data_IF_901005713430
#
_entry.id   IF_901005713430
#
_cell.length_a   1.000
_cell.length_b   1.000
_cell.length_c   1.000
_cell.angle_alpha   90.00
_cell.angle_beta   90.00
_cell.angle_gamma   90.00
#
_symmetry.space_group_name_H-M   'P 1'
#
loop_
_entity.id
_entity.type
_entity.pdbx_description
1 polymer ?
#
# COMPACT_ATOMS: atom_id res chain seq x y z
N UNK A 1 -32.02 15.85 -3.11
CA UNK A 1 -30.91 16.57 -4.40
C UNK A 1 -30.24 17.67 -3.62
N UNK A 2 -30.24 18.38 -2.68
CA UNK A 2 -28.92 19.12 -1.88
C UNK A 2 -28.04 18.56 -1.37
N UNK A 3 -28.48 17.25 -0.63
CA UNK A 3 -27.67 16.63 0.16
C UNK A 3 -26.47 15.75 -0.61
N UNK A 4 -26.88 15.27 -2.02
CA UNK A 4 -26.44 15.00 -3.21
C UNK A 4 -25.18 16.12 -4.38
N UNK A 5 -25.66 17.15 -3.87
CA UNK A 5 -24.81 18.15 -4.39
C UNK A 5 -23.69 18.51 -3.63
N UNK A 6 -24.13 18.73 -2.28
CA UNK A 6 -23.34 19.38 -1.39
C UNK A 6 -21.86 18.16 -1.16
N UNK A 7 -22.09 16.81 -1.27
CA UNK A 7 -21.36 15.58 -1.12
C UNK A 7 -20.46 15.54 -2.64
N UNK A 8 -20.95 16.46 -3.66
CA UNK A 8 -20.18 16.04 -4.74
C UNK A 8 -19.33 17.34 -4.41
N UNK A 9 -19.92 19.02 -4.20
CA UNK A 9 -18.61 19.83 -4.08
C UNK A 9 -17.94 19.47 -3.55
N UNK A 10 -17.72 18.99 -1.98
CA UNK A 10 -17.09 18.58 -0.96
C UNK A 10 -16.13 17.31 -1.67
N UNK A 11 -16.36 16.98 -2.13
CA UNK A 11 -15.52 15.64 -2.93
C UNK A 11 -14.62 16.36 -3.92
N UNK A 12 -15.39 17.12 -4.77
CA UNK A 12 -14.56 17.99 -5.67
C UNK A 12 -13.65 19.12 -5.47
N UNK A 13 -13.71 19.55 -4.17
CA UNK A 13 -12.88 20.30 -3.49
C UNK A 13 -11.56 19.26 -2.68
N UNK A 14 -12.20 18.93 -1.53
CA UNK A 14 -10.78 17.86 -0.59
C UNK A 14 -10.19 16.72 -2.01
N UNK A 15 -11.39 16.47 -3.57
CA UNK A 15 -9.84 15.77 -4.51
C UNK A 15 -9.17 16.35 -5.25
N UNK A 16 -9.36 17.98 -5.57
CA UNK A 16 -8.50 18.24 -6.67
C UNK A 16 -7.90 19.78 -6.06
N UNK A 17 -8.27 19.91 -4.79
CA UNK A 17 -7.13 21.32 -4.16
C UNK A 17 -5.78 21.46 -3.65
N UNK A 18 -5.31 20.29 -3.37
CA UNK A 18 -3.80 20.12 -3.71
C UNK A 18 -3.33 20.33 -4.93
N UNK A 19 -3.92 19.72 -5.88
CA UNK A 19 -3.63 19.67 -7.20
C UNK A 19 -3.34 20.97 -7.80
N UNK A 20 -4.33 21.58 -7.75
CA UNK A 20 -4.78 23.08 -8.18
C UNK A 20 -3.66 23.87 -7.70
N UNK A 21 -3.45 24.10 -6.11
CA UNK A 21 -2.67 25.16 -5.59
C UNK A 21 -0.87 24.50 -6.20
N UNK A 22 -0.47 23.48 -6.82
CA UNK A 22 1.08 23.25 -7.01
C UNK A 22 0.65 23.64 -8.35
N UNK A 23 -0.66 23.66 -9.37
CA UNK A 23 -0.65 23.62 -10.67
C UNK A 23 -0.34 25.55 -10.41
N UNK A 24 -1.40 25.86 -9.88
CA UNK A 24 -1.32 27.45 -9.78
C UNK A 24 0.10 28.21 -8.67
N UNK A 25 1.08 27.37 -8.93
CA UNK A 25 2.38 27.56 -8.21
C UNK A 25 2.02 28.35 -6.25
N UNK A 26 1.05 27.84 -6.15
CA UNK A 26 0.71 28.49 -5.03
C UNK A 26 1.54 27.31 -3.40
N UNK A 27 2.35 27.23 -3.59
CA UNK A 27 2.96 26.43 -2.75
C UNK A 27 2.57 26.79 -1.12
N UNK A 28 2.88 28.14 -0.63
CA UNK A 28 2.42 28.54 0.28
C UNK A 28 0.86 28.15 0.97
N UNK A 29 -0.13 28.29 0.13
CA UNK A 29 -1.08 27.43 0.72
C UNK A 29 -1.19 25.87 0.65
N UNK A 30 -0.56 25.56 -0.09
CA UNK A 30 -0.17 23.85 -0.43
C UNK A 30 0.42 22.94 0.99
N UNK A 31 1.22 23.80 1.45
CA UNK A 31 2.08 23.60 2.86
C UNK A 31 0.89 23.32 3.76
N UNK A 32 0.11 24.40 3.99
CA UNK A 32 -1.02 24.91 4.44
C UNK A 32 -2.24 24.09 4.52
N UNK A 33 -2.61 23.80 3.55
CA UNK A 33 -3.15 22.58 3.36
C UNK A 33 -2.55 21.22 3.97
N UNK A 34 -1.82 20.97 3.68
CA UNK A 34 -1.12 19.69 3.89
C UNK A 34 -0.57 19.83 5.75
N UNK A 35 -0.78 20.92 6.30
CA UNK A 35 -0.27 20.82 7.60
C UNK A 35 -1.90 20.99 8.33
N UNK A 36 -2.62 21.19 7.29
CA UNK A 36 -4.39 21.40 8.09
C UNK A 36 -5.02 20.52 8.85
N UNK A 37 -5.19 20.06 10.55
CA UNK A 37 -5.46 18.94 10.70
C UNK A 37 -7.17 18.26 10.23
N UNK A 38 -8.29 19.50 10.30
CA UNK A 38 -9.20 19.59 9.46
C UNK A 38 -9.77 19.21 8.53
N UNK A 39 -8.79 19.63 7.05
CA UNK A 39 -8.25 19.17 6.14
C UNK A 39 -8.14 17.91 6.06
N UNK A 40 -7.36 17.29 6.63
CA UNK A 40 -6.67 15.44 6.72
C UNK A 40 -7.94 14.90 7.20
N UNK A 41 -8.27 15.21 8.00
CA UNK A 41 -9.62 14.48 8.43
C UNK A 41 -11.17 14.43 7.59
N UNK A 42 -10.97 15.79 7.10
CA UNK A 42 -12.18 15.54 6.01
C UNK A 42 -11.77 15.05 5.36
N UNK A 43 -10.63 14.71 4.58
CA UNK A 43 -10.33 13.69 3.27
C UNK A 43 -10.57 12.29 3.90
N UNK A 44 -9.81 12.05 5.20
CA UNK A 44 -9.57 10.85 5.04
C UNK A 44 -11.07 10.46 4.97
N UNK A 45 -12.08 10.85 6.33
CA UNK A 45 -13.05 10.47 6.78
C UNK A 45 -14.13 10.35 5.54
N UNK A 46 -13.69 11.00 3.74
CA UNK A 46 -14.85 10.80 3.37
C UNK A 46 -14.96 9.92 2.62
N UNK A 47 -15.81 9.34 2.14
CA UNK A 47 -16.59 8.11 1.79
C UNK A 47 -16.15 7.53 0.21
N UNK A 48 -15.87 8.39 -0.18
CA UNK A 48 -15.38 8.10 -2.02
C UNK A 48 -13.94 8.47 -2.14
N UNK A 49 -13.04 9.19 -1.16
CA UNK A 49 -11.82 9.18 -0.72
C UNK A 49 -10.81 8.25 0.20
N UNK A 50 -10.28 9.00 0.90
CA UNK A 50 -9.50 7.82 1.90
C UNK A 50 -8.04 8.68 2.29
N UNK A 51 -7.27 7.69 3.30
CA UNK A 51 -6.23 8.14 3.44
C UNK A 51 -5.25 7.87 2.32
N UNK A 52 -5.42 7.05 1.10
CA UNK A 52 -4.40 6.86 -0.05
C UNK A 52 -4.63 8.14 -0.83
N UNK A 53 -5.76 8.59 -1.13
CA UNK A 53 -6.04 9.85 -1.64
C UNK A 53 -5.21 11.15 -0.90
N UNK A 54 -4.98 10.72 0.77
CA UNK A 54 -4.72 12.45 0.88
C UNK A 54 -2.90 11.78 0.51
N UNK A 55 -2.75 10.64 0.70
CA UNK A 55 -0.84 10.71 0.35
C UNK A 55 -0.66 10.77 -0.93
N UNK A 56 -1.30 10.33 -2.05
CA UNK A 56 -1.54 11.19 -2.99
C UNK A 56 -1.23 12.89 -2.96
N UNK A 57 -1.97 13.27 -2.53
CA UNK A 57 -1.48 14.82 -2.61
C UNK A 57 -0.37 14.98 -1.83
N UNK A 58 0.24 14.10 -1.13
CA UNK A 58 1.75 14.75 -0.58
C UNK A 58 2.74 14.27 -1.75
N UNK A 59 2.38 13.29 -2.61
CA UNK A 59 3.14 13.01 -3.62
C UNK A 59 3.70 13.98 -4.52
N UNK A 60 2.52 15.07 -5.00
CA UNK A 60 2.78 16.01 -6.01
C UNK A 60 3.76 16.77 -5.46
N UNK A 61 4.76 16.95 -4.37
CA UNK A 61 5.81 17.65 -4.12
C UNK A 61 7.23 16.89 -4.20
N UNK A 62 6.99 15.88 -5.10
CA UNK A 62 8.02 15.16 -5.67
C UNK A 62 8.89 15.59 -7.24
N UNK A 63 7.96 16.49 -7.60
CA UNK A 63 8.46 16.86 -9.00
C UNK A 63 9.49 17.95 -8.47
N UNK A 64 10.30 17.49 -9.30
CA UNK A 64 11.42 17.88 -10.03
C UNK A 64 11.61 19.80 -10.03
N UNK A 65 10.10 19.78 -10.79
CA UNK A 65 9.96 21.41 -11.05
C UNK A 65 10.22 22.44 -10.16
N UNK A 66 9.58 21.83 -8.72
CA UNK A 66 9.30 22.72 -8.13
C UNK A 66 10.48 22.66 -7.22
N UNK A 67 11.30 22.84 -7.16
CA UNK A 67 12.29 22.55 -6.65
C UNK A 67 13.28 23.87 -6.49
N UNK A 68 13.06 24.80 -7.64
CA UNK A 68 13.28 25.80 -8.37
C UNK A 68 12.42 27.06 -8.06
N UNK A 69 11.15 26.71 -7.42
CA UNK A 69 10.06 27.77 -7.53
C UNK A 69 10.14 28.48 -6.00
N UNK A 70 9.97 30.15 -6.26
CA UNK A 70 10.48 30.45 -5.26
C UNK A 70 10.10 30.58 -3.95
N UNK A 71 8.77 29.78 -3.92
CA UNK A 71 8.18 29.94 -2.34
C UNK A 71 8.06 28.33 -1.93
N UNK A 72 9.39 27.70 -2.71
CA UNK A 72 9.79 26.38 -2.07
C UNK A 72 10.43 26.28 -0.52
N UNK A 73 10.10 25.64 0.46
CA UNK A 73 10.96 25.55 1.51
C UNK A 73 11.14 24.25 2.09
N UNK A 74 12.03 23.85 2.02
CA UNK A 74 13.13 22.83 2.62
C UNK A 74 12.53 22.11 3.65
N UNK A 75 12.32 22.92 4.58
CA UNK A 75 11.98 22.77 6.40
C UNK A 75 10.79 21.79 5.99
N UNK A 76 9.91 22.94 5.55
CA UNK A 76 8.30 22.72 5.64
C UNK A 76 8.21 21.44 4.30
N UNK A 77 8.77 21.10 3.57
CA UNK A 77 8.41 19.80 2.32
C UNK A 77 9.11 18.44 3.51
N UNK A 78 10.43 18.87 4.64
CA UNK A 78 10.89 17.32 5.62
C UNK A 78 9.56 17.25 6.78
N UNK A 79 8.50 17.74 6.80
CA UNK A 79 7.32 18.47 7.96
C UNK A 79 6.55 17.13 7.47
N UNK A 80 6.17 17.69 5.48
CA UNK A 80 5.02 17.29 4.89
C UNK A 80 5.41 15.49 4.94
N UNK A 81 7.37 15.31 4.70
CA UNK A 81 7.31 14.44 4.41
C UNK A 81 7.05 13.23 5.86
N UNK A 82 7.63 13.63 6.80
CA UNK A 82 7.12 12.78 8.14
C UNK A 82 5.57 12.79 8.20
N UNK A 83 4.81 13.53 7.83
CA UNK A 83 3.35 13.49 8.07
C UNK A 83 2.97 12.18 7.00
N UNK A 84 3.53 12.41 5.95
CA UNK A 84 3.01 11.25 5.23
C UNK A 84 3.60 9.64 5.25
N UNK A 85 5.01 10.07 5.95
CA UNK A 85 5.26 8.70 6.04
C UNK A 85 4.42 7.94 7.42
N UNK A 86 3.85 8.89 8.10
CA UNK A 86 3.07 8.54 9.33
C UNK A 86 1.66 8.37 8.98
N UNK A 87 1.25 8.54 7.89
CA UNK A 87 0.02 8.18 7.32
C UNK A 87 0.13 7.14 6.38
N UNK A 88 1.26 6.84 5.47
CA UNK A 88 1.65 5.67 5.18
C UNK A 88 2.09 4.61 6.15
N UNK A 89 2.46 4.97 7.00
CA UNK A 89 2.55 3.26 8.30
C UNK A 89 1.66 3.21 8.61
N UNK A 90 0.67 4.28 8.78
CA UNK A 90 -1.19 4.14 9.52
C UNK A 90 -2.07 3.68 8.36
N UNK A 91 -2.00 3.60 6.70
CA UNK A 91 -2.71 3.87 6.01
C UNK A 91 -3.45 2.53 5.80
N UNK A 92 -3.75 1.15 6.21
CA UNK A 92 -3.88 -0.08 6.49
C UNK A 92 -4.70 0.21 8.11
N UNK A 93 -4.70 1.06 8.86
CA UNK A 93 -5.71 1.06 9.92
C UNK A 93 -6.24 2.24 9.87
N UNK A 94 -6.29 3.23 8.91
CA UNK A 94 -7.02 3.89 8.42
C UNK A 94 -7.90 3.84 7.32
N UNK A 95 -7.64 2.77 6.78
CA UNK A 95 -8.91 2.24 5.60
C UNK A 95 -9.48 1.25 6.11
N UNK A 96 -9.52 0.75 7.28
CA UNK A 96 -10.50 0.55 8.46
C UNK A 96 -11.18 0.76 9.30
N UNK A 97 -10.62 2.05 9.68
CA UNK A 97 -10.95 2.90 10.87
C UNK A 97 -10.49 4.15 10.85
N UNK A 98 -10.83 5.06 10.32
CA UNK A 98 -10.60 6.42 9.74
C UNK A 98 -10.99 7.04 10.96
N UNK A 99 -11.23 6.65 11.92
CA UNK A 99 -11.08 7.58 13.20
C UNK A 99 -10.41 7.45 14.08
N UNK A 100 -9.25 6.36 13.94
CA UNK A 100 -7.91 6.26 14.34
C UNK A 100 -6.96 7.39 13.88
N UNK A 101 -7.15 8.13 13.15
CA UNK A 101 -6.38 9.33 12.52
C UNK A 101 -5.44 10.33 13.52
N UNK A 102 -5.95 10.66 14.22
CA UNK A 102 -5.79 11.33 15.51
C UNK A 102 -4.49 10.25 16.19
N UNK A 103 -4.72 9.17 16.58
CA UNK A 103 -3.71 8.35 17.67
C UNK A 103 -2.70 8.03 16.90
N UNK A 104 -3.00 7.58 15.50
CA UNK A 104 -1.88 7.29 14.46
C UNK A 104 -1.10 8.34 14.34
N UNK A 105 -1.47 9.60 14.07
CA UNK A 105 -0.41 10.73 13.94
C UNK A 105 -0.06 10.98 14.97
N UNK A 106 -0.35 11.10 16.46
CA UNK A 106 -0.22 11.36 17.53
C UNK A 106 0.92 10.43 17.57
N UNK A 107 0.62 9.26 17.87
CA UNK A 107 1.63 8.00 18.60
C UNK A 107 3.10 7.84 17.12
N UNK A 108 3.18 8.04 16.31
CA UNK A 108 4.01 8.46 15.39
C UNK A 108 4.94 9.42 15.19
N UNK A 109 4.01 10.70 15.40
CA UNK A 109 4.45 12.10 14.95
C UNK A 109 5.20 12.79 16.42
N UNK A 110 5.07 12.58 17.66
CA UNK A 110 5.30 12.96 19.24
C UNK A 110 6.81 13.46 19.12
N UNK A 111 7.27 12.90 18.55
CA UNK A 111 9.28 12.46 18.64
C UNK A 111 9.84 14.13 17.90
N UNK A 112 8.96 14.65 16.52
CA UNK A 112 9.41 15.31 16.26
C UNK A 112 9.23 17.00 16.56
N UNK A 113 10.01 17.70 16.38
CA UNK A 113 9.98 19.13 17.32
C UNK A 113 9.59 20.28 15.89
N UNK A 114 9.03 19.50 14.77
CA UNK A 114 9.18 20.99 14.08
C UNK A 114 7.69 21.63 13.90
N UNK A 115 7.59 22.77 13.96
CA UNK A 115 6.59 24.05 14.29
C UNK A 115 5.38 22.81 13.60
N UNK A 116 5.04 22.63 12.29
CA UNK A 116 4.22 22.97 11.29
C UNK A 116 3.23 20.92 12.02
N UNK A 117 4.49 20.11 12.57
CA UNK A 117 4.09 19.45 13.44
C UNK A 117 3.13 19.22 14.62
N UNK A 118 4.09 20.14 15.13
CA UNK A 118 3.94 20.38 16.47
C UNK A 118 1.94 21.19 16.83
N UNK A 119 1.77 22.18 15.45
CA UNK A 119 0.73 22.54 15.24
C UNK A 119 -0.29 21.76 14.69
N UNK A 120 0.28 20.48 14.05
CA UNK A 120 -0.83 19.95 13.40
C UNK A 120 -1.37 18.91 14.42
N UNK A 121 -0.83 18.46 15.49
CA UNK A 121 -0.52 17.82 16.73
C UNK A 121 -1.58 18.27 17.59
N UNK A 122 -1.38 19.64 17.72
CA UNK A 122 -2.38 20.57 18.84
C UNK A 122 -3.53 20.96 18.10
N UNK A 123 -3.88 20.61 17.18
CA UNK A 123 -5.29 20.93 16.52
C UNK A 123 -5.53 19.51 15.93
N UNK A 124 -4.94 17.96 15.88
CA UNK A 124 -5.80 17.26 16.40
C UNK A 124 -5.76 17.04 17.65
N UNK A 125 -5.03 17.65 18.41
CA UNK A 125 -5.97 17.23 19.68
C UNK A 125 -7.26 17.61 20.39
N UNK A 126 -7.64 18.91 19.50
CA UNK A 126 -8.84 19.29 19.99
C UNK A 126 -10.13 18.58 18.95
N UNK A 127 -9.80 17.65 18.27
CA UNK A 127 -10.76 16.57 17.46
C UNK A 127 -12.12 16.09 18.65
N UNK A 128 -13.22 16.07 17.93
CA UNK A 128 -14.33 15.57 18.54
C UNK A 128 -14.53 14.35 18.59
N UNK A 129 -13.53 13.41 18.33
CA UNK A 129 -14.07 11.94 18.26
C UNK A 129 -13.17 11.60 19.95
N UNK A 130 -13.64 10.65 20.58
CA UNK A 130 -12.97 9.95 21.70
C UNK A 130 -11.87 9.20 20.93
N UNK A 131 -10.29 9.08 21.41
CA UNK A 131 -9.48 8.76 21.24
C UNK A 131 -8.44 8.58 22.24
N UNK A 132 -7.21 7.76 22.43
CA UNK A 132 -6.18 7.73 23.38
C UNK A 132 -4.87 8.21 23.59
N UNK A 133 -5.01 9.29 24.44
CA UNK A 133 -3.78 10.22 24.11
C UNK A 133 -2.30 9.29 24.69
N UNK A 134 -1.09 8.78 23.62
CA UNK A 134 -0.05 8.63 24.00
C UNK A 134 0.97 9.54 24.51
N UNK A 135 1.37 9.55 25.64
CA UNK A 135 1.89 10.25 26.38
C UNK A 135 3.53 10.59 25.99
N UNK A 136 4.19 9.77 25.44
CA UNK A 136 5.48 8.91 25.09
C UNK A 136 5.26 8.46 23.10
N UNK A 137 6.26 8.70 22.86
CA UNK A 137 6.04 7.95 21.25
C UNK A 137 6.16 6.70 21.31
N UNK A 138 4.69 5.88 20.74
CA UNK A 138 4.95 4.18 21.29
C UNK A 138 4.77 3.73 19.56
N UNK A 139 4.43 4.55 18.30
CA UNK A 139 4.42 4.00 17.19
C UNK A 139 5.59 3.97 16.75
N UNK A 140 5.63 3.20 15.40
CA UNK A 140 6.93 3.29 14.33
C UNK A 140 6.73 4.78 13.89
N UNK A 141 7.94 5.66 14.06
CA UNK A 141 8.21 6.66 13.67
C UNK A 141 8.51 6.97 12.01
N UNK A 142 7.47 7.80 11.15
CA UNK A 142 8.06 7.92 9.66
C UNK A 142 10.00 8.06 9.70
N UNK A 143 10.10 8.62 8.58
CA UNK A 143 11.78 8.40 8.60
C UNK A 143 12.46 7.42 8.70
N UNK A 144 12.00 6.39 9.12
CA UNK A 144 12.33 5.02 8.25
C UNK A 144 12.72 4.40 7.48
N UNK A 145 13.27 3.12 7.25
CA UNK A 145 13.62 2.56 6.13
C UNK A 145 11.88 2.02 5.29
N UNK A 146 11.39 1.91 6.52
CA UNK A 146 9.73 1.05 6.14
C UNK A 146 8.75 2.08 5.15
N UNK A 147 8.62 1.84 3.91
CA UNK A 147 8.10 2.76 3.05
C UNK A 147 6.46 2.67 3.18
N UNK A 148 5.77 1.50 3.09
CA UNK A 148 4.44 0.99 3.08
C UNK A 148 4.05 -0.44 3.54
N UNK A 149 3.17 -0.74 4.45
CA UNK A 149 2.30 -1.67 4.74
C UNK A 149 1.35 -2.44 4.01
N UNK A 150 1.55 -3.66 3.34
CA UNK A 150 0.15 -4.44 2.66
C UNK A 150 -0.66 -5.26 3.48
N UNK A 151 -1.82 -4.68 3.69
CA UNK A 151 -2.46 -5.85 4.65
C UNK A 151 -3.56 -6.28 3.63
N UNK A 152 -4.32 -7.36 3.51
CA UNK A 152 -5.10 -8.25 3.24
C UNK A 152 -5.42 -9.66 3.16
N UNK A 153 -4.68 -10.33 3.57
CA UNK A 153 -4.34 -11.55 3.69
C UNK A 153 -4.74 -11.64 5.29
N UNK A 154 -5.60 -12.87 5.39
CA UNK A 154 -6.13 -13.04 6.57
C UNK A 154 -5.67 -14.10 7.65
N UNK A 155 -4.30 -14.79 6.96
CA UNK A 155 -3.35 -15.52 7.56
C UNK A 155 -2.00 -15.09 7.17
N UNK A 156 -0.94 -15.91 7.52
CA UNK A 156 0.00 -15.84 7.59
C UNK A 156 0.69 -15.97 6.31
N UNK A 157 1.38 -14.93 5.52
CA UNK A 157 2.15 -14.71 4.09
C UNK A 157 3.71 -15.72 4.78
N UNK A 158 3.33 -16.92 3.59
CA UNK A 158 4.42 -17.41 3.43
C UNK A 158 5.68 -17.20 2.40
N UNK A 159 5.45 -16.47 1.30
CA UNK A 159 6.29 -16.11 0.19
C UNK A 159 5.35 -14.75 -0.46
N UNK A 160 6.34 -14.43 -1.59
CA UNK A 160 6.29 -13.01 -2.03
C UNK A 160 7.27 -13.05 -3.13
N UNK A 161 7.00 -12.46 -4.35
CA UNK A 161 7.60 -12.55 -5.28
C UNK A 161 7.28 -10.91 -5.91
N UNK A 162 8.55 -10.39 -6.09
CA UNK A 162 7.91 -8.54 -7.32
C UNK A 162 8.59 -8.50 -8.52
N UNK A 163 7.25 -8.60 -9.63
CA UNK A 163 8.05 -8.56 -10.99
C UNK A 163 9.34 -7.47 -11.49
N UNK A 164 10.15 -7.75 -12.53
CA UNK A 164 10.83 -7.41 -12.35
C UNK A 164 11.00 -6.20 -12.61
N UNK A 165 9.65 -5.21 -13.46
CA UNK A 165 9.70 -3.96 -13.48
C UNK A 165 9.29 -3.01 -12.15
N UNK A 166 9.27 -3.66 -10.80
CA UNK A 166 8.83 -3.38 -9.28
C UNK A 166 7.68 -2.75 -9.11
N UNK A 167 6.66 -3.43 -10.17
CA UNK A 167 5.43 -2.83 -10.11
C UNK A 167 4.52 -3.62 -9.75
N UNK A 168 5.05 -4.77 -9.64
CA UNK A 168 3.54 -5.76 -8.99
C UNK A 168 4.34 -6.59 -8.21
N UNK A 169 3.82 -6.91 -7.18
CA UNK A 169 4.06 -7.95 -6.27
C UNK A 169 3.26 -8.86 -6.26
N UNK A 170 3.61 -10.14 -5.80
CA UNK A 170 2.52 -11.46 -5.92
C UNK A 170 2.87 -12.25 -4.17
N UNK A 171 1.89 -11.89 -3.60
CA UNK A 171 1.68 -12.56 -2.37
C UNK A 171 0.93 -14.54 -2.37
N UNK A 172 1.58 -14.99 -1.17
CA UNK A 172 0.67 -16.34 -0.91
C UNK A 172 0.93 -16.79 0.23
N UNK A 173 -0.29 -16.86 1.25
CA UNK A 173 -0.59 -17.23 2.19
C UNK A 173 -1.57 -18.31 2.59
N UNK A 174 -1.40 -18.63 4.35
CA UNK A 174 -2.02 -19.88 4.87
C UNK A 174 -3.32 -19.50 4.59
N UNK A 175 -4.27 -18.51 4.37
CA UNK A 175 -5.41 -18.33 3.72
C UNK A 175 -5.90 -18.89 2.36
N UNK A 176 -4.70 -19.82 1.58
CA UNK A 176 -5.45 -20.79 0.46
C UNK A 176 -5.49 -19.62 -0.84
N UNK A 177 -5.29 -18.47 -0.47
CA UNK A 177 -4.74 -17.42 -1.71
C UNK A 177 -3.75 -16.87 -2.00
N UNK A 178 -3.84 -16.47 -3.59
CA UNK A 178 -2.74 -14.98 -3.68
C UNK A 178 -3.14 -13.82 -3.33
N UNK A 179 -2.29 -12.97 -3.42
CA UNK A 179 -3.01 -11.47 -3.41
C UNK A 179 -2.08 -10.74 -4.26
N UNK A 180 -2.24 -10.22 -5.71
CA UNK A 180 -1.53 -9.24 -6.86
C UNK A 180 -1.80 -7.94 -5.90
N UNK A 181 -0.66 -7.50 -5.76
CA UNK A 181 -0.44 -6.08 -5.31
C UNK A 181 -0.25 -5.07 -6.49
N UNK A 182 -0.72 -3.71 -6.53
CA UNK A 182 0.37 -2.74 -7.13
C UNK A 182 1.35 -1.79 -5.94
N UNK A 183 2.35 -2.06 -6.17
CA UNK A 183 3.59 -1.58 -5.40
C UNK A 183 3.27 0.11 -5.63
N UNK A 184 3.49 0.69 -6.63
CA UNK A 184 3.24 2.53 -7.03
C UNK A 184 2.20 2.69 -6.35
N UNK A 185 0.71 1.95 -6.11
CA UNK A 185 -0.66 2.76 -5.26
C UNK A 185 -0.18 1.90 -4.08
N UNK A 186 0.19 0.82 -3.54
CA UNK A 186 0.30 0.48 -2.48
C UNK A 186 -1.66 -0.36 -2.02
N UNK A 187 -1.93 -1.03 -3.23
CA UNK A 187 -2.96 -1.63 -3.25
C UNK A 187 -3.33 -3.12 -3.13
N UNK A 188 -4.04 -3.56 -2.96
CA UNK A 188 -4.14 -5.08 -3.68
C UNK A 188 -5.33 -4.71 -4.82
N UNK A 189 -4.41 -5.01 -6.29
CA UNK A 189 -5.46 -5.42 -7.71
C UNK A 189 -6.68 -6.30 -7.58
N UNK A 190 -6.16 -7.47 -7.06
CA UNK A 190 -7.21 -9.14 -7.35
C UNK A 190 -6.45 -9.74 -6.57
N UNK A 191 -7.01 -10.93 -5.97
CA UNK A 191 -7.39 -12.05 -5.42
C UNK A 191 -7.17 -13.81 -6.29
N UNK A 192 -6.01 -14.32 -6.67
CA UNK A 192 -6.36 -15.46 -7.33
C UNK A 192 -6.48 -16.35 -6.30
N UNK A 193 -7.70 -17.15 -6.53
CA UNK A 193 -8.70 -17.90 -5.34
C UNK A 193 -8.66 -19.51 -6.73
N UNK A 194 -8.09 -20.35 -5.59
CA UNK A 194 -8.09 -22.02 -6.59
C UNK A 194 -7.02 -22.93 -5.50
N UNK A 195 -6.35 -22.42 -4.76
CA UNK A 195 -5.79 -23.75 -3.57
C UNK A 195 -6.35 -23.61 -2.94
N UNK A 196 -6.30 -25.23 -2.24
CA UNK A 196 -7.61 -25.90 -1.77
C UNK A 196 -6.27 -25.99 -0.28
N UNK A 197 -5.34 -25.63 0.22
CA UNK A 197 -4.30 -25.02 1.27
C UNK A 197 -3.57 -23.92 0.88
N UNK A 198 -2.54 -24.21 2.27
CA UNK A 198 -1.27 -22.83 2.49
C UNK A 198 -0.87 -22.42 0.77
N UNK A 199 -0.98 -21.64 0.52
CA UNK A 199 0.20 -21.47 -0.80
C UNK A 199 2.07 -21.30 0.02
N UNK A 200 2.92 -21.90 -0.11
CA UNK A 200 3.92 -21.72 0.11
C UNK A 200 5.41 -21.61 -0.06
N UNK A 201 4.79 -21.00 -1.83
CA UNK A 201 5.55 -20.39 -2.95
C UNK A 201 5.30 -19.94 -3.82
N UNK A 202 5.49 -18.66 -4.33
CA UNK A 202 5.25 -17.98 -5.25
C UNK A 202 6.47 -17.75 -6.15
N UNK A 203 6.35 -17.44 -7.63
CA UNK A 203 7.39 -16.86 -8.64
C UNK A 203 6.59 -16.23 -9.63
N UNK A 204 7.34 -15.23 -10.31
CA UNK A 204 6.70 -14.26 -11.07
C UNK A 204 7.31 -14.67 -12.30
N UNK A 205 7.00 -14.84 -13.61
CA UNK A 205 7.67 -14.72 -15.07
C UNK A 205 8.43 -13.55 -14.91
N UNK A 206 9.24 -13.56 -15.62
CA UNK A 206 10.13 -12.27 -16.14
C UNK A 206 9.32 -11.33 -17.20
N UNK A 207 8.15 -11.52 -17.75
CA UNK A 207 7.14 -11.21 -18.67
C UNK A 207 6.36 -10.41 -17.47
N UNK A 208 6.21 -10.79 -16.66
CA UNK A 208 5.53 -9.99 -15.46
C UNK A 208 3.93 -10.77 -16.18
N UNK A 209 3.54 -11.29 -16.96
CA UNK A 209 2.32 -12.09 -17.26
C UNK A 209 1.73 -13.13 -16.67
N UNK A 210 2.84 -13.92 -15.96
CA UNK A 210 2.47 -15.32 -15.22
C UNK A 210 3.07 -15.21 -13.92
N UNK A 211 1.78 -15.92 -12.89
CA UNK A 211 2.57 -16.57 -11.82
C UNK A 211 2.73 -17.94 -11.63
N UNK A 212 3.49 -18.42 -10.97
CA UNK A 212 3.63 -19.54 -10.54
C UNK A 212 3.49 -20.13 -8.92
N UNK A 213 2.39 -21.02 -8.38
CA UNK A 213 2.45 -21.16 -7.13
C UNK A 213 2.86 -22.59 -6.77
N UNK A 214 3.59 -22.97 -5.07
CA UNK A 214 3.02 -24.48 -5.06
C UNK A 214 2.68 -24.11 -3.59
N UNK A 215 2.11 -25.00 -3.23
CA UNK A 215 1.17 -25.21 -1.83
C UNK A 215 0.82 -26.66 -1.16
N UNK A 216 0.44 -26.25 -0.07
CA UNK A 216 0.00 -27.80 0.94
C UNK A 216 -1.01 -28.79 0.36
N UNK A 217 -1.85 -28.46 -0.62
CA UNK A 217 -2.75 -29.44 -1.26
C UNK A 217 -1.98 -30.03 -2.44
N UNK A 218 -0.39 -30.15 -2.38
CA UNK A 218 0.04 -31.14 -3.45
C UNK A 218 0.58 -30.29 -4.94
N UNK A 219 -0.63 -29.28 -5.09
CA UNK A 219 -0.37 -28.74 -6.62
C UNK A 219 0.84 -27.47 -6.65
N UNK A 220 1.19 -27.48 -7.92
CA UNK A 220 1.62 -26.58 -8.50
C UNK A 220 0.40 -26.12 -9.45
N UNK A 221 0.93 -24.77 -9.32
CA UNK A 221 -0.33 -23.61 -10.51
C UNK A 221 0.58 -22.84 -11.31
N UNK A 222 -0.10 -22.77 -12.02
CA UNK A 222 0.55 -22.04 -13.62
C UNK A 222 -1.14 -20.67 -13.92
N UNK A 223 -0.43 -19.32 -13.20
CA UNK A 223 -1.71 -18.29 -13.56
C UNK A 223 -1.69 -17.50 -14.31
N UNK A 224 -2.34 -17.39 -15.43
CA UNK A 224 -2.59 -15.94 -16.14
C UNK A 224 -2.85 -14.84 -15.36
N UNK A 225 -2.01 -13.72 -15.53
CA UNK A 225 -2.44 -12.31 -14.23
C UNK A 225 -3.38 -11.43 -14.96
N UNK A 226 -3.47 -11.93 -16.52
CA UNK A 226 -4.48 -10.85 -17.17
C UNK A 226 -5.77 -11.25 -17.44
N UNK A 227 -6.06 -12.61 -17.35
CA UNK A 227 -7.30 -13.64 -17.15
C UNK A 227 -7.56 -13.60 -15.64
N UNK A 228 -6.48 -14.28 -14.75
CA UNK A 228 -6.91 -14.10 -13.30
C UNK A 228 -7.67 -15.90 -13.41
N UNK A 229 -6.84 -16.70 -14.53
CA UNK A 229 -6.91 -17.82 -14.56
C UNK A 229 -5.78 -18.75 -13.93
N UNK A 230 -5.89 -20.26 -13.79
CA UNK A 230 -5.14 -20.93 -13.72
C UNK A 230 -5.00 -21.70 -15.36
N UNK A 231 -4.24 -21.58 -15.79
CA UNK A 231 -3.96 -21.95 -17.01
C UNK A 231 -2.79 -23.52 -17.39
N UNK A 232 -2.64 -23.84 -15.98
CA UNK A 232 -2.08 -25.31 -16.17
C UNK A 232 -1.64 -25.55 -15.10
N UNK A 233 -1.72 -26.91 -14.33
CA UNK A 233 -1.45 -27.72 -13.07
C UNK A 233 -1.06 -28.58 -12.81
N UNK A 234 -0.24 -28.66 -12.12
CA UNK A 234 0.77 -30.40 -11.78
C UNK A 234 0.89 -31.14 -10.11
N UNK A 235 0.09 -32.09 -10.32
CA UNK A 235 0.06 -32.88 -8.76
C UNK A 235 0.99 -33.72 -8.56
N UNK A 236 1.28 -33.40 -7.50
CA UNK A 236 2.86 -33.82 -6.45
C UNK A 236 2.49 -35.10 -5.76
N UNK A 237 3.38 -35.68 -5.27
CA UNK A 237 2.73 -36.84 -4.26
C UNK A 237 2.59 -36.11 -2.86
N UNK A 238 3.41 -35.09 -2.50
CA UNK A 238 3.28 -34.40 -1.13
C UNK A 238 3.37 -32.87 -1.43
N UNK A 239 3.31 -32.26 0.03
CA UNK A 239 3.38 -30.70 -0.15
C UNK A 239 4.51 -29.79 -1.47
N UNK A 240 3.81 -28.96 -2.35
CA UNK A 240 5.23 -28.06 -3.10
C UNK A 240 5.62 -26.97 -1.77
N UNK A 241 6.56 -27.08 -1.97
CA UNK A 241 7.29 -26.04 -0.71
C UNK A 241 8.10 -24.68 -1.17
N UNK A 242 8.67 -24.67 -2.43
CA UNK A 242 9.11 -23.95 -3.21
C UNK A 242 9.19 -24.09 -4.69
N UNK A 243 9.26 -22.64 -5.40
CA UNK A 243 8.99 -22.67 -7.09
C UNK A 243 9.93 -21.80 -7.62
N UNK A 244 10.67 -21.97 -8.58
CA UNK A 244 11.69 -21.20 -9.20
C UNK A 244 10.81 -21.18 -10.70
N UNK A 245 10.88 -20.34 -11.61
CA UNK A 245 10.60 -20.05 -13.34
C UNK A 245 12.21 -19.46 -13.80
N UNK A 246 12.27 -19.88 -14.72
CA UNK A 246 13.41 -19.77 -15.55
C UNK A 246 12.77 -18.04 -16.25
N UNK A 247 14.01 -17.16 -16.67
CA UNK A 247 14.04 -15.97 -17.08
C UNK A 247 12.98 -15.70 -18.58
N UNK A 248 12.87 -17.40 -19.10
CA UNK A 248 11.86 -17.07 -20.71
C UNK A 248 10.22 -17.74 -20.19
N UNK A 249 10.12 -17.81 -18.71
CA UNK A 249 9.17 -18.01 -18.58
C UNK A 249 8.14 -19.63 -18.66
N UNK A 250 9.17 -20.46 -19.42
CA UNK A 250 8.70 -21.57 -19.56
C UNK A 250 8.92 -22.92 -18.70
N UNK A 251 10.55 -22.92 -17.91
CA UNK A 251 11.04 -23.89 -17.56
C UNK A 251 10.76 -23.80 -15.94
N UNK A 252 9.66 -23.79 -15.36
CA UNK A 252 9.21 -24.42 -13.61
C UNK A 252 10.32 -25.51 -12.93
N UNK A 253 10.59 -25.22 -11.92
CA UNK A 253 11.67 -26.12 -10.91
C UNK A 253 10.43 -26.17 -9.62
N UNK A 254 9.95 -27.00 -9.09
CA UNK A 254 9.47 -27.75 -7.83
C UNK A 254 10.14 -28.15 -6.66
N UNK A 255 10.02 -28.05 -5.68
CA UNK A 255 10.46 -28.74 -4.56
C UNK A 255 9.63 -29.01 -3.90
N UNK A 256 9.21 -30.65 -3.39
CA UNK A 256 8.32 -31.10 -2.50
C UNK A 256 8.96 -31.68 -1.44
N UNK A 257 7.87 -31.42 -0.38
CA UNK A 257 8.40 -31.78 0.61
C UNK A 257 8.70 -32.99 1.23
N UNK A 258 8.77 -34.28 0.43
CA UNK A 258 9.21 -35.83 0.43
C UNK A 258 10.51 -35.66 0.00
N UNK A 259 11.27 -34.40 -0.41
CA UNK A 259 12.79 -33.87 -0.48
C UNK A 259 13.00 -33.94 -2.69
N UNK A 260 11.62 -34.31 -3.19
CA UNK A 260 12.02 -34.41 -4.55
C UNK A 260 11.94 -33.27 -5.52
N UNK A 261 12.67 -33.36 -6.46
CA UNK A 261 12.38 -31.66 -7.31
C UNK A 261 11.64 -32.00 -8.11
N UNK A 262 10.85 -31.49 -8.93
CA UNK A 262 10.39 -31.68 -10.04
C UNK A 262 10.69 -30.45 -11.39
N UNK A 263 11.25 -30.82 -12.49
CA UNK A 263 11.50 -29.84 -13.67
C UNK A 263 10.49 -30.01 -14.62
N UNK A 264 9.62 -29.13 -14.47
CA UNK A 264 8.61 -28.90 -15.46
C UNK A 264 8.62 -28.10 -16.77
N UNK A 265 8.19 -28.32 -17.94
CA UNK A 265 8.14 -26.94 -18.84
C UNK A 265 6.48 -26.92 -19.22
N UNK A 266 6.32 -25.90 -19.22
CA UNK A 266 4.90 -25.18 -20.09
C UNK A 266 4.97 -25.49 -21.38
N UNK A 267 4.10 -26.23 -21.77
CA UNK A 267 4.17 -26.28 -23.62
C UNK A 267 2.83 -25.31 -23.74
N UNK A 268 2.93 -24.65 -25.11
CA UNK A 268 1.85 -23.15 -25.55
C UNK A 268 1.41 -23.78 -27.48
#
# INVERSE_FOLDING_TARGET
MQKIAKSYQQKAYLGRFPYNLVESGNLAKYYKCLTNFDFLAAKVNHPELGVQALIEDYDLIDDAELLTHPEYNEERVKSLKLIQGALRLSAHILAQDSTQLVEQLWGRLLYFEMPEIQALLEAARQSKTVWLRALTPNLTPPGGRLIRTLTGHSDCVNAVAIANDGKLAISGSDDCTLKVWNLVEGKELFTLTGHRSSVNAVAIANDGKLAISGSGDRTLKVWNLATREVIASFVGESPILCCAVTPDGLTIVAGERSGRVHFLRLEC
#
